data_IF_242785594003
#
_entry.id   IF_242785594003
#
_cell.length_a   1.000
_cell.length_b   1.000
_cell.length_c   1.000
_cell.angle_alpha   90.00
_cell.angle_beta   90.00
_cell.angle_gamma   90.00
#
_symmetry.space_group_name_H-M   'P 1'
#
loop_
_entity.id
_entity.type
_entity.pdbx_description
1 polymer ?
#
# COMPACT_ATOMS: atom_id res chain seq x y z
N UNK A 1 -26.67 24.20 -16.55
CA UNK A 1 -27.16 23.03 -15.29
C UNK A 1 -27.62 21.53 -16.32
N UNK A 2 -27.87 21.22 -17.30
CA UNK A 2 -27.95 20.43 -18.08
C UNK A 2 -26.33 19.47 -17.91
N UNK A 3 -24.99 20.09 -18.63
CA UNK A 3 -23.79 20.21 -18.16
C UNK A 3 -22.96 19.54 -16.98
N UNK A 4 -23.15 20.54 -16.08
CA UNK A 4 -22.78 19.82 -15.02
C UNK A 4 -23.32 18.80 -14.59
N UNK A 5 -24.72 18.39 -14.63
CA UNK A 5 -24.79 17.03 -14.29
C UNK A 5 -24.64 15.98 -14.32
N UNK A 6 -24.42 15.59 -15.56
CA UNK A 6 -23.42 14.65 -16.80
C UNK A 6 -21.94 15.24 -16.39
N UNK A 7 -21.46 16.36 -15.73
CA UNK A 7 -20.42 15.88 -15.50
C UNK A 7 -20.08 15.28 -14.09
N UNK A 8 -20.77 15.57 -13.21
CA UNK A 8 -20.76 14.87 -12.02
C UNK A 8 -21.26 13.57 -12.00
N UNK A 9 -22.13 13.42 -13.12
CA UNK A 9 -22.63 11.56 -13.25
C UNK A 9 -21.32 10.58 -14.03
N UNK A 10 -20.47 11.61 -14.78
CA UNK A 10 -19.25 10.92 -15.19
C UNK A 10 -18.13 11.10 -14.02
N UNK A 11 -17.69 11.50 -13.39
CA UNK A 11 -16.86 11.57 -12.61
C UNK A 11 -17.08 10.59 -11.47
N UNK A 12 -18.22 10.43 -10.83
CA UNK A 12 -18.57 9.27 -10.31
C UNK A 12 -18.64 8.10 -10.18
N UNK A 13 -18.65 7.99 -12.04
CA UNK A 13 -19.05 6.57 -12.54
C UNK A 13 -17.49 6.13 -12.61
N UNK A 14 -16.39 7.21 -12.73
CA UNK A 14 -15.04 6.94 -13.00
C UNK A 14 -14.13 6.80 -11.74
N UNK A 15 -14.45 7.65 -10.26
CA UNK A 15 -14.08 7.43 -8.82
C UNK A 15 -14.99 5.89 -8.88
N UNK A 16 -16.18 5.60 -8.64
CA UNK A 16 -16.22 3.90 -8.60
C UNK A 16 -15.53 2.98 -9.25
N UNK A 17 -15.62 3.24 -10.48
CA UNK A 17 -14.39 2.37 -11.29
C UNK A 17 -13.29 2.08 -10.59
N UNK A 18 -12.51 3.02 -10.01
CA UNK A 18 -11.60 2.67 -9.48
C UNK A 18 -11.28 2.74 -8.45
N UNK A 19 -12.26 3.06 -7.25
CA UNK A 19 -12.15 2.11 -6.25
C UNK A 19 -12.63 0.56 -6.48
N UNK A 20 -13.09 -0.15 -7.41
CA UNK A 20 -13.50 -1.04 -7.60
C UNK A 20 -12.44 -2.04 -8.30
N UNK A 21 -11.61 -1.42 -8.61
CA UNK A 21 -10.50 -1.94 -9.75
C UNK A 21 -9.26 -1.77 -8.86
N UNK A 22 -9.18 -0.87 -7.64
CA UNK A 22 -7.99 -1.10 -6.58
C UNK A 22 -8.01 -2.25 -5.79
N UNK A 23 -9.47 -3.07 -5.51
CA UNK A 23 -9.40 -4.21 -4.91
C UNK A 23 -9.50 -4.66 -3.49
N UNK A 24 -9.59 -3.42 -2.58
CA UNK A 24 -9.35 -3.09 -1.23
C UNK A 24 -10.55 -4.37 -0.76
N UNK A 25 -10.25 -4.85 0.68
CA UNK A 25 -10.50 -5.62 1.22
C UNK A 25 -11.74 -4.88 2.37
N UNK A 26 -11.64 -3.56 2.66
CA UNK A 26 -12.36 -3.51 3.52
C UNK A 26 -12.71 -1.70 3.03
N UNK A 27 -14.05 -1.15 3.13
CA UNK A 27 -14.29 0.13 2.85
C UNK A 27 -13.41 0.97 4.30
N UNK A 28 -12.43 2.00 3.95
CA UNK A 28 -11.77 2.33 5.14
C UNK A 28 -11.92 3.80 4.36
N UNK A 29 -11.98 5.28 5.75
CA UNK A 29 -11.95 5.79 5.41
C UNK A 29 -11.60 6.69 6.33
N UNK A 30 -10.52 7.87 5.90
CA UNK A 30 -9.61 8.60 6.41
C UNK A 30 -10.73 9.09 7.71
N UNK A 31 -11.50 9.91 7.73
CA UNK A 31 -12.52 10.64 8.84
C UNK A 31 -12.43 9.49 9.97
N UNK A 32 -12.99 8.17 9.49
CA UNK A 32 -13.03 6.68 10.70
C UNK A 32 -11.69 6.40 11.35
N UNK A 33 -10.64 6.99 10.99
CA UNK A 33 -8.90 6.94 11.74
C UNK A 33 -9.11 7.55 13.14
N UNK A 34 -9.05 6.71 13.85
CA UNK A 34 -8.84 6.72 14.91
C UNK A 34 -7.37 7.43 15.99
N UNK A 35 -7.13 8.09 16.39
CA UNK A 35 -5.93 8.99 16.73
C UNK A 35 -5.90 8.57 18.64
N UNK A 36 -4.96 7.59 19.16
CA UNK A 36 -5.39 7.65 20.14
C UNK A 36 -3.61 7.44 20.70
N UNK A 37 -3.12 7.82 22.08
CA UNK A 37 -2.02 7.88 22.49
C UNK A 37 -1.40 6.39 22.46
N UNK A 38 -2.39 5.58 22.85
CA UNK A 38 -1.65 4.09 22.78
C UNK A 38 -0.74 3.63 21.12
N UNK A 39 -2.14 4.29 19.97
CA UNK A 39 -1.91 3.88 18.84
C UNK A 39 -0.27 4.88 18.12
N UNK A 40 0.60 5.61 18.86
CA UNK A 40 1.20 5.54 18.98
C UNK A 40 1.06 6.50 16.82
N UNK A 41 -0.18 7.33 16.04
CA UNK A 41 -0.11 7.33 15.32
C UNK A 41 0.18 9.12 14.97
N UNK A 42 1.22 9.72 14.48
CA UNK A 42 0.95 10.99 14.70
C UNK A 42 -0.10 12.03 13.52
N UNK A 43 -0.98 12.06 13.84
CA UNK A 43 -2.23 13.10 13.29
C UNK A 43 -1.81 13.93 12.45
N UNK A 44 -0.66 15.15 12.47
CA UNK A 44 -0.52 15.67 11.90
C UNK A 44 0.28 15.07 10.52
N UNK A 45 1.16 14.27 10.73
CA UNK A 45 1.87 13.71 9.80
C UNK A 45 0.98 12.63 8.37
N UNK A 46 -0.15 12.02 9.68
CA UNK A 46 -1.37 11.02 8.36
C UNK A 46 -2.20 12.22 8.21
N UNK A 47 -2.68 13.48 8.76
CA UNK A 47 -3.46 14.25 7.18
C UNK A 47 -2.56 14.97 6.66
N UNK A 48 -1.32 15.32 6.55
CA UNK A 48 -0.84 15.86 5.52
C UNK A 48 -0.26 14.73 4.67
N UNK A 49 -0.72 13.48 5.06
CA UNK A 49 -0.60 12.15 3.71
C UNK A 49 -1.66 12.22 3.17
N UNK A 50 -2.94 12.13 4.01
CA UNK A 50 -4.15 12.36 3.52
C UNK A 50 -4.27 13.35 2.47
N UNK A 51 -3.35 14.82 2.21
CA UNK A 51 -3.45 15.26 1.16
C UNK A 51 -2.81 15.02 -0.19
N UNK A 52 -2.83 13.68 -0.26
CA UNK A 52 -1.60 13.02 -1.16
C UNK A 52 -0.70 13.93 -1.79
N UNK A 53 -0.16 14.80 -1.10
CA UNK A 53 0.97 15.43 -2.16
C UNK A 53 2.46 14.50 -2.10
N UNK A 54 2.67 13.35 -1.45
CA UNK A 54 3.61 12.31 -1.31
C UNK A 54 3.14 11.42 -2.99
N UNK A 55 2.06 11.67 -3.69
CA UNK A 55 1.99 11.20 -4.97
C UNK A 55 2.80 12.00 -6.16
N UNK A 56 2.38 12.95 -5.97
CA UNK A 56 3.37 14.52 -6.68
C UNK A 56 4.77 14.09 -6.90
N UNK A 57 5.21 14.05 -5.34
CA UNK A 57 6.86 13.95 -5.25
C UNK A 57 7.10 12.69 -5.15
N UNK A 58 6.44 11.18 -5.51
CA UNK A 58 6.98 9.84 -5.60
C UNK A 58 7.71 9.66 -4.60
N UNK A 59 6.97 9.77 -3.58
CA UNK A 59 7.72 9.45 -2.20
C UNK A 59 6.61 7.81 -1.85
N UNK A 60 7.34 7.51 -0.82
CA UNK A 60 6.54 5.75 -0.87
C UNK A 60 6.47 6.25 0.72
N UNK A 61 5.15 5.34 1.57
CA UNK A 61 4.83 5.32 2.73
C UNK A 61 4.88 3.70 3.24
N UNK A 62 5.59 3.55 4.50
CA UNK A 62 6.09 2.23 5.36
C UNK A 62 5.05 2.58 6.54
N UNK A 63 4.30 1.49 7.03
CA UNK A 63 3.12 1.38 8.32
C UNK A 63 3.78 0.28 8.38
N UNK A 64 4.38 0.07 9.59
CA UNK A 64 4.63 -1.32 10.37
C UNK A 64 4.13 -1.20 11.86
N UNK A 65 3.99 -2.37 12.42
CA UNK A 65 3.20 -2.65 13.85
C UNK A 65 2.98 -4.06 14.26
N UNK A 66 2.44 -3.95 15.47
CA UNK A 66 1.90 -5.11 15.33
C UNK A 66 0.58 -6.01 14.81
N UNK A 67 0.18 -7.48 14.70
CA UNK A 67 -0.98 -7.79 14.30
C UNK A 67 -2.23 -6.93 14.81
N UNK A 68 -3.13 -6.31 14.09
CA UNK A 68 -4.61 -6.03 14.40
C UNK A 68 -4.23 -4.54 15.00
N UNK A 69 -2.92 -3.70 15.09
CA UNK A 69 -2.74 -2.23 14.95
C UNK A 69 -3.50 -1.07 14.29
N UNK A 70 -4.21 -1.87 12.48
CA UNK A 70 -4.67 -1.03 12.01
C UNK A 70 -4.13 -0.20 10.68
N UNK A 71 -2.58 -1.13 11.12
CA UNK A 71 -1.89 -1.06 9.10
C UNK A 71 -2.80 -1.09 8.14
N UNK A 72 -2.99 -2.24 8.12
CA UNK A 72 -3.93 -2.35 6.69
C UNK A 72 -4.95 -1.53 5.76
N UNK A 73 -6.06 -1.00 7.45
CA UNK A 73 -6.82 -0.25 6.98
C UNK A 73 -6.37 1.32 6.88
N UNK A 74 -5.06 1.99 7.24
CA UNK A 74 -4.49 2.90 6.90
C UNK A 74 -3.93 2.73 5.82
N UNK A 75 -3.61 2.10 5.46
CA UNK A 75 -2.96 1.77 3.27
C UNK A 75 -4.42 1.94 2.72
N UNK A 76 -5.30 1.12 3.28
CA UNK A 76 -6.62 1.52 2.23
C UNK A 76 -7.26 2.40 2.40
N UNK A 77 -7.32 3.10 3.53
CA UNK A 77 -7.45 4.70 3.83
C UNK A 77 -7.18 5.47 2.66
N UNK A 78 -5.75 5.75 3.06
CA UNK A 78 -5.24 6.62 1.71
C UNK A 78 -5.65 6.04 0.58
N UNK A 79 -5.41 5.08 -0.20
CA UNK A 79 -5.51 4.15 -1.14
C UNK A 79 -6.91 4.57 -1.85
N UNK A 80 -7.89 4.49 -0.35
CA UNK A 80 -9.42 5.03 -0.92
C UNK A 80 -10.02 6.67 -1.22
N UNK A 81 -9.03 7.48 -0.45
CA UNK A 81 -8.93 8.57 -0.62
C UNK A 81 -7.86 9.05 -2.21
N UNK A 82 -6.97 8.72 -2.43
CA UNK A 82 -6.88 8.71 -3.54
C UNK A 82 -7.60 8.26 -4.89
N UNK A 83 -8.06 7.14 -5.11
CA UNK A 83 -9.34 7.14 -6.11
C UNK A 83 -10.23 8.35 -6.06
N UNK A 84 -10.95 8.68 -5.12
CA UNK A 84 -11.80 9.99 -4.84
C UNK A 84 -11.01 11.02 -5.67
N UNK A 85 -9.92 11.27 -5.24
CA UNK A 85 -9.33 12.36 -6.12
C UNK A 85 -8.28 11.85 -7.35
N UNK A 86 -9.17 10.60 -7.68
CA UNK A 86 -8.95 10.15 -9.43
C UNK A 86 -7.61 9.56 -9.87
N UNK A 87 -6.82 9.07 -8.47
CA UNK A 87 -5.61 8.35 -9.05
C UNK A 87 -5.61 6.94 -9.37
N UNK A 88 -4.90 6.36 -9.62
CA UNK A 88 -5.00 5.01 -9.76
C UNK A 88 -4.24 3.78 -8.70
N UNK A 89 -5.39 3.50 -8.10
CA UNK A 89 -5.01 2.38 -6.77
C UNK A 89 -4.79 1.34 -6.99
N UNK A 90 -4.00 0.12 -6.84
CA UNK A 90 -4.00 -1.22 -6.87
C UNK A 90 -3.80 -1.60 -5.11
N UNK A 91 -4.47 -2.24 -4.40
CA UNK A 91 -4.47 -2.71 -3.55
C UNK A 91 -3.64 -4.41 -3.56
N UNK A 92 -2.61 -4.70 -3.06
CA UNK A 92 -2.44 -6.55 -3.23
C UNK A 92 -1.91 -6.53 -1.71
N UNK A 93 -2.34 -8.25 -1.36
CA UNK A 93 -1.39 -8.77 -0.72
C UNK A 93 0.38 -9.28 -0.93
N UNK A 94 0.92 -9.01 -0.56
CA UNK A 94 2.72 -9.08 -1.19
C UNK A 94 2.56 -10.74 -1.72
N UNK A 95 2.34 -11.75 -0.96
CA UNK A 95 2.55 -13.02 -1.01
C UNK A 95 1.92 -13.60 -2.20
N UNK A 96 0.75 -13.20 -2.02
CA UNK A 96 -0.37 -13.29 -3.49
C UNK A 96 -0.60 -12.62 -4.58
N UNK A 97 0.60 -11.36 -4.49
CA UNK A 97 0.79 -10.58 -5.85
C UNK A 97 1.62 -11.68 -6.49
N UNK A 98 3.26 -11.51 -5.53
CA UNK A 98 3.96 -12.50 -5.82
C UNK A 98 3.97 -13.82 -6.45
N UNK A 99 2.90 -14.90 -5.98
CA UNK A 99 1.95 -16.02 -6.46
C UNK A 99 1.85 -15.34 -7.77
N UNK A 100 1.22 -14.98 -8.38
CA UNK A 100 0.63 -14.42 -9.42
C UNK A 100 1.43 -14.18 -10.16
N UNK A 101 2.51 -13.12 -9.89
CA UNK A 101 3.62 -13.12 -11.03
C UNK A 101 4.51 -14.25 -11.15
N UNK A 102 4.65 -14.98 -10.64
CA UNK A 102 5.33 -16.58 -10.68
C UNK A 102 4.30 -17.24 -11.56
N UNK A 103 3.32 -16.91 -11.46
CA UNK A 103 2.44 -17.84 -12.49
C UNK A 103 2.51 -16.81 -13.85
N UNK A 104 2.45 -16.01 -13.91
CA UNK A 104 2.83 -15.22 -15.13
C UNK A 104 4.12 -14.98 -16.26
N UNK A 105 4.98 -15.59 -14.89
CA UNK A 105 6.54 -16.04 -15.93
C UNK A 105 6.23 -17.03 -16.48
N UNK A 106 5.18 -17.93 -16.26
CA UNK A 106 5.34 -19.45 -16.81
C UNK A 106 4.44 -18.92 -18.12
N UNK A 107 3.38 -18.09 -18.08
CA UNK A 107 2.63 -18.72 -19.24
C UNK A 107 3.07 -17.08 -20.24
N UNK A 108 3.97 -16.35 -19.53
CA UNK A 108 4.68 -15.29 -20.17
C UNK A 108 3.89 -14.30 -20.38
N UNK A 109 2.78 -14.28 -19.34
CA UNK A 109 2.64 -12.28 -19.39
C UNK A 109 2.65 -11.60 -18.44
N UNK A 110 4.25 -11.98 -18.15
CA UNK A 110 5.03 -11.81 -16.81
C UNK A 110 4.80 -9.66 -16.93
N UNK A 111 5.37 -9.76 -18.71
CA UNK A 111 6.35 -7.77 -18.67
C UNK A 111 4.73 -7.38 -19.25
N UNK A 112 3.56 -8.44 -19.23
CA UNK A 112 2.22 -7.32 -19.18
C UNK A 112 1.75 -6.90 -17.73
N UNK A 113 2.14 -8.03 -16.45
CA UNK A 113 1.49 -7.68 -15.54
C UNK A 113 2.29 -6.45 -14.47
N UNK A 114 3.82 -6.60 -15.00
CA UNK A 114 4.92 -5.37 -14.53
C UNK A 114 3.89 -4.68 -14.91
N UNK A 115 3.89 -4.20 -16.56
CA UNK A 115 3.40 -2.91 -16.74
C UNK A 115 2.02 -2.54 -16.14
N UNK A 116 1.29 -3.25 -15.89
CA UNK A 116 -0.01 -2.91 -14.96
C UNK A 116 0.29 -2.12 -13.93
N UNK A 117 1.37 -2.91 -12.91
CA UNK A 117 1.91 -2.38 -12.07
C UNK A 117 2.67 -0.50 -11.82
N UNK A 118 3.36 -0.65 -12.95
CA UNK A 118 3.78 0.47 -13.22
C UNK A 118 2.78 1.64 -13.43
N UNK A 119 1.69 1.41 -14.27
CA UNK A 119 0.88 2.21 -14.51
C UNK A 119 -0.01 2.90 -13.21
N UNK A 120 0.23 2.19 -12.39
CA UNK A 120 -0.42 2.53 -10.91
C UNK A 120 -0.41 3.90 -9.99
N UNK A 121 -0.58 4.67 -9.59
CA UNK A 121 -0.26 5.43 -9.35
C UNK A 121 0.08 5.82 -7.68
N UNK A 122 -0.88 5.03 -6.93
CA UNK A 122 -0.61 3.95 -5.60
C UNK A 122 -0.49 2.52 -6.07
N UNK A 123 0.47 2.02 -5.63
CA UNK A 123 0.93 0.50 -5.34
C UNK A 123 0.71 0.18 -4.06
N UNK A 124 -0.20 -0.38 -2.90
CA UNK A 124 -0.51 -0.95 -1.90
C UNK A 124 -0.06 -2.29 -1.34
N UNK A 125 1.24 -2.53 -0.97
CA UNK A 125 1.61 -3.72 -0.80
C UNK A 125 1.43 -4.59 0.79
N UNK A 126 0.86 -4.71 1.40
CA UNK A 126 -0.25 -5.21 2.62
C UNK A 126 0.86 -6.97 3.01
N UNK A 127 0.64 -6.79 4.13
CA UNK A 127 1.28 -7.54 4.90
C UNK A 127 3.17 -8.16 4.79
N UNK A 128 3.46 -7.26 4.22
CA UNK A 128 5.16 -6.99 3.35
C UNK A 128 6.10 -8.31 4.45
N UNK A 129 6.48 -9.32 3.84
CA UNK A 129 7.42 -9.94 4.42
C UNK A 129 6.89 -10.96 5.81
N UNK A 130 5.63 -10.86 5.68
CA UNK A 130 4.88 -12.25 6.59
C UNK A 130 5.51 -13.76 6.05
N UNK A 131 5.88 -13.75 4.97
CA UNK A 131 6.44 -14.81 4.23
C UNK A 131 8.01 -14.40 4.10
N UNK A 132 8.73 -15.10 4.17
CA UNK A 132 10.35 -15.48 3.56
C UNK A 132 9.93 -14.88 2.05
N UNK A 133 11.08 -14.27 2.12
CA UNK A 133 11.14 -14.52 0.00
C UNK A 133 12.14 -15.81 -0.51
N UNK A 134 11.72 -16.44 -1.52
CA UNK A 134 12.37 -17.06 -1.97
C UNK A 134 13.28 -16.67 -3.37
N UNK A 135 14.09 -17.26 -3.95
CA UNK A 135 14.90 -16.49 -5.12
C UNK A 135 13.99 -15.74 -6.07
N UNK A 136 12.98 -16.41 -6.39
CA UNK A 136 12.48 -16.18 -7.48
C UNK A 136 10.93 -14.67 -7.13
N UNK A 137 11.14 -14.99 -5.81
CA UNK A 137 10.21 -13.89 -5.02
C UNK A 137 11.28 -12.39 -4.77
N UNK A 138 11.79 -12.69 -4.48
CA UNK A 138 13.54 -11.31 -4.64
C UNK A 138 13.54 -10.97 -6.45
N UNK A 139 13.64 -11.31 -6.82
CA UNK A 139 13.84 -11.08 -8.36
C UNK A 139 12.38 -10.34 -8.43
N UNK A 140 11.17 -10.74 -8.50
CA UNK A 140 10.49 -10.24 -9.11
C UNK A 140 9.84 -9.23 -8.15
N UNK A 141 10.16 -9.18 -6.83
CA UNK A 141 10.21 -8.03 -5.83
C UNK A 141 10.84 -6.55 -6.32
N UNK A 142 12.36 -6.96 -6.41
CA UNK A 142 12.58 -6.17 -7.71
C UNK A 142 12.45 -5.53 -8.70
N UNK A 143 12.11 -6.42 -9.32
CA UNK A 143 11.13 -5.68 -11.07
C UNK A 143 9.96 -5.12 -10.30
N UNK A 144 9.66 -5.63 -9.28
CA UNK A 144 8.43 -4.28 -8.88
C UNK A 144 8.39 -3.03 -8.35
N UNK A 145 9.77 -3.08 -7.74
CA UNK A 145 10.16 -1.56 -7.35
C UNK A 145 10.85 -1.06 -8.29
N UNK A 146 11.89 -1.59 -8.95
CA UNK A 146 12.78 -0.50 -10.30
C UNK A 146 11.58 0.03 -10.82
N UNK A 147 10.85 -0.98 -11.51
CA UNK A 147 9.72 0.09 -12.54
C UNK A 147 8.62 1.09 -11.62
N UNK A 148 8.76 0.77 -10.62
CA UNK A 148 8.25 2.23 -10.33
C UNK A 148 9.09 3.08 -9.16
N UNK A 149 10.23 2.91 -8.98
CA UNK A 149 11.17 4.08 -8.19
C UNK A 149 11.13 5.48 -9.14
N UNK A 150 11.37 6.36 -8.31
CA UNK A 150 11.28 8.08 -9.07
C UNK A 150 9.68 8.11 -9.69
N UNK A 151 9.01 7.23 -10.33
CA UNK A 151 7.99 7.23 -11.48
C UNK A 151 6.59 7.23 -10.53
N UNK A 152 6.51 6.52 -9.14
CA UNK A 152 4.96 6.47 -8.71
C UNK A 152 5.66 6.24 -7.28
N UNK A 153 4.25 6.34 -6.47
CA UNK A 153 4.27 6.11 -4.82
C UNK A 153 4.13 4.50 -4.43
N UNK A 154 4.94 3.79 -3.76
CA UNK A 154 4.29 2.62 -3.27
C UNK A 154 3.99 3.03 -1.52
N UNK A 155 3.04 1.94 -1.39
CA UNK A 155 2.29 2.23 0.11
C UNK A 155 2.67 0.75 0.82
N UNK A 156 3.89 0.70 1.75
CA UNK A 156 4.27 -1.02 1.96
C UNK A 156 3.45 -0.96 3.70
N UNK A 157 2.79 -2.37 3.81
CA UNK A 157 2.27 -2.62 5.71
C UNK A 157 2.89 -3.66 5.89
N UNK A 158 3.60 -3.78 7.04
CA UNK A 158 4.06 -4.59 7.31
C UNK A 158 4.45 -4.94 8.96
N UNK A 159 4.59 -6.31 9.70
CA UNK A 159 4.63 -6.91 10.68
C UNK A 159 5.81 -6.45 11.29
N UNK A 160 6.82 -6.67 10.07
CA UNK A 160 7.90 -6.68 10.66
C UNK A 160 8.81 -5.49 10.75
N UNK A 161 9.52 -4.53 11.84
CA UNK A 161 10.32 -3.73 11.27
C UNK A 161 10.98 -3.61 10.06
N UNK A 162 11.68 -2.34 9.58
CA UNK A 162 12.00 -1.95 9.10
C UNK A 162 13.41 -2.45 8.84
N UNK A 163 14.32 -2.17 10.22
CA UNK A 163 16.01 -2.64 10.74
C UNK A 163 15.82 -3.90 10.43
N UNK A 164 14.77 -5.06 9.99
CA UNK A 164 14.73 -6.53 10.05
C UNK A 164 14.61 -7.21 8.25
N UNK A 165 14.24 -6.27 7.81
CA UNK A 165 13.94 -6.12 6.23
C UNK A 165 14.98 -6.76 5.43
N UNK A 166 16.26 -6.33 5.84
CA UNK A 166 17.66 -6.86 4.97
C UNK A 166 17.73 -8.13 4.84
N UNK A 167 17.54 -9.13 6.64
CA UNK A 167 17.73 -10.63 6.47
C UNK A 167 16.72 -10.94 6.21
N UNK A 168 15.67 -10.57 6.22
CA UNK A 168 14.38 -10.68 5.64
C UNK A 168 13.98 -11.47 3.85
N UNK A 169 14.53 -10.27 3.01
CA UNK A 169 14.90 -10.39 2.21
C UNK A 169 16.22 -11.19 1.54
N UNK A 170 17.05 -11.73 2.90
CA UNK A 170 18.16 -12.56 2.40
C UNK A 170 18.77 -12.52 1.65
N UNK A 171 19.21 -11.94 0.32
CA UNK A 171 20.12 -12.23 -0.29
C UNK A 171 20.76 -10.18 -0.65
N UNK A 172 22.16 -10.52 -0.75
CA UNK A 172 22.43 -8.90 -0.22
C UNK A 172 22.31 -7.82 -1.22
N UNK A 173 22.68 -8.29 -2.21
CA UNK A 173 22.56 -7.41 -3.25
C UNK A 173 21.31 -6.92 -3.48
N UNK A 174 20.26 -7.77 -3.68
CA UNK A 174 18.53 -7.22 -4.01
C UNK A 174 18.09 -6.39 -2.66
N UNK A 175 18.70 -7.38 -1.88
CA UNK A 175 18.10 -6.93 -0.60
C UNK A 175 18.86 -5.07 -0.06
N UNK A 176 19.86 -4.70 -0.60
CA UNK A 176 20.28 -3.52 -0.83
C UNK A 176 20.19 -2.57 -1.69
N UNK A 177 19.33 -3.06 -2.94
CA UNK A 177 19.08 -2.37 -3.88
C UNK A 177 17.43 -2.00 -3.60
N UNK A 178 16.64 -3.12 -3.52
CA UNK A 178 14.96 -2.83 -2.77
C UNK A 178 15.31 -1.96 -1.65
N UNK A 179 16.04 -1.40 -0.59
CA UNK A 179 15.81 -1.04 0.41
C UNK A 179 16.42 0.03 0.16
N UNK A 180 17.32 0.93 -0.73
CA UNK A 180 17.49 2.29 -0.98
C UNK A 180 16.64 2.60 -2.10
N UNK A 181 15.86 2.32 -2.66
CA UNK A 181 14.46 2.99 -3.58
C UNK A 181 13.12 2.73 -2.55
N UNK A 182 13.09 1.69 -1.58
CA UNK A 182 12.16 2.20 -0.88
C UNK A 182 12.20 3.15 0.39
N UNK A 183 12.91 2.98 1.03
CA UNK A 183 13.59 3.01 2.43
C UNK A 183 13.67 4.85 2.61
N UNK A 184 14.47 5.48 1.51
CA UNK A 184 15.50 6.76 1.72
C UNK A 184 14.24 7.63 0.95
N UNK A 185 13.47 7.65 0.36
CA UNK A 185 12.13 8.59 0.00
C UNK A 185 10.96 7.96 0.75
N UNK A 186 10.35 7.57 1.40
CA UNK A 186 9.75 6.85 2.27
C UNK A 186 9.19 7.59 3.65
N UNK A 187 7.95 8.13 4.06
CA UNK A 187 7.61 8.88 5.30
C UNK A 187 7.18 7.35 6.35
N UNK A 188 7.27 7.51 7.27
CA UNK A 188 7.43 5.89 8.30
C UNK A 188 6.12 6.07 9.48
N UNK A 189 5.20 5.40 9.73
CA UNK A 189 4.74 5.01 10.47
C UNK A 189 4.93 4.22 11.42
N UNK A 190 4.94 4.11 12.60
CA UNK A 190 5.05 3.39 13.23
C UNK A 190 4.26 2.99 14.48
N UNK A 191 3.34 2.17 14.25
CA UNK A 191 1.77 1.97 15.50
C UNK A 191 2.71 1.11 16.26
N UNK A 192 1.86 1.60 17.33
CA UNK A 192 2.03 0.77 18.69
C UNK A 192 0.74 0.42 19.66
N UNK A 193 0.58 -0.67 20.45
CA UNK A 193 -0.23 -0.17 21.17
C UNK A 193 -1.44 -2.07 20.85
N UNK A 194 -2.09 -2.39 21.52
CA UNK A 194 -3.17 -3.90 21.16
C UNK A 194 -3.61 -4.02 20.18
N UNK A 195 -4.23 -4.58 19.98
CA UNK A 195 -5.28 -5.14 18.58
C UNK A 195 -6.15 -4.69 18.38
N UNK A 196 -6.75 -3.74 17.55
CA UNK A 196 -8.13 -2.74 17.94
C UNK A 196 -9.41 -3.78 17.39
N UNK A 197 -9.11 -5.54 16.82
CA UNK A 197 -9.99 -6.17 16.71
C UNK A 197 -10.13 -6.63 18.24
N UNK A 198 -9.80 -6.81 19.10
CA UNK A 198 -9.94 -6.97 20.79
C UNK A 198 -11.25 -5.99 21.61
N UNK A 199 -10.96 -4.79 20.89
CA UNK A 199 -12.21 -3.89 21.62
C UNK A 199 -13.23 -4.25 21.00
N UNK A 200 -13.47 -4.75 19.30
CA UNK A 200 -14.82 -4.88 19.12
C UNK A 200 -15.45 -5.92 19.41
N UNK A 201 -14.86 -7.18 19.64
CA UNK A 201 -15.22 -8.19 20.45
C UNK A 201 -16.38 -8.49 21.67
N UNK A 202 -15.08 -7.06 22.49
CA UNK A 202 -16.31 -6.90 23.96
C UNK A 202 -17.11 -5.88 23.91
N UNK A 203 -17.77 -4.97 22.68
CA UNK A 203 -18.57 -4.49 22.55
C UNK A 203 -19.90 -5.52 22.04
N UNK A 204 -19.97 -6.00 21.63
CA UNK A 204 -20.90 -6.87 21.30
C UNK A 204 -21.32 -8.28 22.15
N UNK A 205 -21.05 -8.51 23.05
CA UNK A 205 -21.49 -9.03 24.45
C UNK A 205 -22.22 -8.54 25.57
#
# INVERSE_FOLDING_TARGET
MLTDHQWEERLNTKIERLIKQAGFREQASIAEVEYTQQRNLDKNLFTRLATLGFIKRKENIIITGASGTGKSYLAQALGYQACLMEYKTLYANTAKLIGRLKLSKIDGTYLKELSKLKRMDILILDDFGLHAFDNQAREILLDIIDERHNMTSTILSSQIPVSAWYDLIGEQTIADAVLDRIVNSSHRIILKGESLRKGKLSMNK
#
